data_IF_375657925187
#
_entry.id   IF_375657925187
#
_cell.length_a   1.000
_cell.length_b   1.000
_cell.length_c   1.000
_cell.angle_alpha   90.00
_cell.angle_beta   90.00
_cell.angle_gamma   90.00
#
_symmetry.space_group_name_H-M   'P 1'
#
loop_
_entity.id
_entity.type
_entity.pdbx_description
1 polymer ?
#
# COMPACT_ATOMS: atom_id res chain seq x y z
N UNK A 1 8.81 26.07 14.31
CA UNK A 1 8.05 26.30 12.81
C UNK A 1 8.27 25.53 12.66
N UNK A 2 7.10 25.54 11.47
CA UNK A 2 7.08 24.30 10.36
C UNK A 2 7.14 22.98 10.85
N UNK A 3 7.26 21.87 10.23
CA UNK A 3 7.31 20.59 9.77
C UNK A 3 8.31 19.79 9.32
N UNK A 4 8.69 18.79 9.65
CA UNK A 4 9.68 17.78 9.16
C UNK A 4 8.92 16.93 8.04
N UNK A 5 8.99 16.68 7.02
CA UNK A 5 8.61 15.91 6.02
C UNK A 5 9.29 14.74 5.60
N UNK A 6 8.45 13.61 5.68
CA UNK A 6 8.26 11.99 5.53
C UNK A 6 8.57 11.42 4.00
N UNK A 7 9.25 10.96 3.64
CA UNK A 7 8.66 10.46 2.33
C UNK A 7 8.58 8.83 2.12
N UNK A 8 7.61 7.92 1.84
CA UNK A 8 7.54 6.69 1.38
C UNK A 8 6.73 6.24 0.35
N UNK A 9 6.73 5.17 0.02
CA UNK A 9 6.42 4.66 -1.25
C UNK A 9 5.79 3.26 -0.98
N UNK A 10 4.86 2.56 -1.22
CA UNK A 10 4.36 1.51 -1.42
C UNK A 10 3.27 0.92 -2.60
N UNK A 11 3.19 -0.35 -2.34
CA UNK A 11 2.00 -0.76 -3.21
C UNK A 11 0.81 -1.16 -3.03
N UNK A 12 -0.04 -1.10 -3.76
CA UNK A 12 -1.10 -1.84 -3.33
C UNK A 12 -1.66 -2.97 -4.61
N UNK A 13 -1.75 -4.22 -3.86
CA UNK A 13 -1.67 -5.57 -4.48
C UNK A 13 -2.82 -5.87 -4.93
N UNK A 14 -3.27 -6.85 -5.64
CA UNK A 14 -4.53 -7.17 -6.07
C UNK A 14 -4.19 -9.06 -6.78
N UNK A 15 -4.78 -9.25 -6.20
CA UNK A 15 -4.80 -10.93 -7.14
C UNK A 15 -6.41 -11.18 -7.72
N UNK A 16 -6.67 -11.66 -8.82
CA UNK A 16 -7.49 -12.34 -9.06
C UNK A 16 -7.81 -13.75 -8.73
N UNK A 17 -9.06 -14.33 -8.47
CA UNK A 17 -9.48 -15.57 -8.26
C UNK A 17 -11.00 -15.13 -8.60
N UNK A 18 -11.35 -14.96 -9.67
CA UNK A 18 -12.77 -14.54 -10.10
C UNK A 18 -13.32 -13.25 -9.15
N UNK A 19 -12.68 -12.56 -8.18
CA UNK A 19 -12.83 -11.43 -7.66
C UNK A 19 -11.72 -10.99 -7.37
N UNK A 20 -11.71 -9.99 -7.19
CA UNK A 20 -10.32 -8.73 -7.15
C UNK A 20 -10.27 -9.02 -5.50
N UNK A 21 -9.23 -8.95 -5.12
CA UNK A 21 -8.67 -9.13 -3.45
C UNK A 21 -7.85 -8.26 -3.31
N UNK A 22 -7.44 -7.60 -2.42
CA UNK A 22 -6.41 -6.31 -2.22
C UNK A 22 -5.81 -7.01 -0.80
N UNK A 23 -4.12 -6.68 -1.12
CA UNK A 23 -3.64 -7.55 0.38
C UNK A 23 -3.13 -5.82 1.12
N UNK A 24 -4.22 -6.57 2.34
CA UNK A 24 -3.79 -5.36 4.05
C UNK A 24 -2.64 -6.30 4.55
N UNK A 25 -1.86 -5.84 5.17
CA UNK A 25 -1.09 -5.99 6.57
C UNK A 25 -1.77 -5.44 7.57
N UNK A 26 -1.36 -6.62 8.57
CA UNK A 26 -2.18 -6.55 10.02
C UNK A 26 -1.43 -6.18 10.86
N UNK A 27 -1.37 -5.24 11.95
CA UNK A 27 -0.08 -4.97 13.35
C UNK A 27 -1.59 -4.49 14.46
N UNK A 28 -1.37 -4.72 15.58
CA UNK A 28 -2.32 -4.61 16.49
C UNK A 28 -3.48 -3.91 16.49
N UNK A 29 -4.11 -4.98 15.48
CA UNK A 29 -5.59 -4.56 15.03
C UNK A 29 -6.02 -3.75 13.74
N UNK A 30 -5.07 -3.17 13.59
CA UNK A 30 -4.43 -2.25 12.14
C UNK A 30 -4.42 -2.52 11.41
N UNK A 31 -4.77 -2.27 10.16
CA UNK A 31 -4.75 -2.73 8.78
C UNK A 31 -4.22 -1.24 7.54
N UNK A 32 -2.79 -1.75 7.31
CA UNK A 32 -2.10 -1.41 6.06
C UNK A 32 -1.71 -1.48 4.99
N UNK A 33 -1.06 -0.88 3.92
CA UNK A 33 -0.52 -1.24 2.56
C UNK A 33 1.03 -1.66 2.71
N UNK A 34 1.11 -2.00 2.55
CA UNK A 34 2.99 -2.53 2.48
C UNK A 34 3.37 -1.18 1.81
N UNK A 35 4.55 -0.47 2.38
CA UNK A 35 5.06 0.57 2.75
C UNK A 35 6.11 1.00 3.36
N UNK A 36 7.06 1.81 2.89
CA UNK A 36 8.26 1.93 3.51
C UNK A 36 9.07 3.39 3.47
N UNK A 37 9.90 4.09 4.33
CA UNK A 37 10.30 5.13 3.72
C UNK A 37 11.62 4.97 2.57
N UNK A 38 11.60 6.20 1.76
CA UNK A 38 12.51 6.06 1.10
C UNK A 38 14.18 6.34 1.52
N UNK A 39 15.11 5.65 0.78
CA UNK A 39 16.22 5.57 0.93
C UNK A 39 17.41 6.20 0.13
N UNK A 40 17.58 7.18 0.41
CA UNK A 40 19.26 8.11 -0.32
C UNK A 40 18.99 6.91 -1.55
N UNK A 41 18.94 7.30 -2.90
CA UNK A 41 19.40 6.97 -3.99
C UNK A 41 18.38 6.17 -4.52
N UNK A 42 17.42 5.93 -3.87
CA UNK A 42 16.39 5.52 -4.56
C UNK A 42 15.40 6.07 -5.41
N UNK A 43 14.35 6.24 -6.78
CA UNK A 43 13.31 6.19 -6.69
C UNK A 43 12.31 6.20 -6.18
N UNK A 44 10.95 6.34 -6.16
CA UNK A 44 9.75 5.96 -5.42
C UNK A 44 9.35 4.37 -5.99
N UNK A 45 9.63 3.77 -7.07
CA UNK A 45 9.41 3.04 -7.39
C UNK A 45 9.96 1.86 -6.59
N UNK A 46 11.46 1.62 -6.76
CA UNK A 46 12.22 1.58 -6.25
C UNK A 46 11.89 1.26 -5.02
N UNK A 47 11.81 1.72 -3.75
CA UNK A 47 11.21 1.89 -2.45
C UNK A 47 10.47 0.88 -2.53
N UNK A 48 9.24 1.56 -3.32
CA UNK A 48 8.12 0.48 -2.80
C UNK A 48 7.89 -1.06 -3.23
N UNK A 49 9.32 -1.11 -4.32
CA UNK A 49 9.05 -2.84 -4.77
C UNK A 49 10.31 -3.30 -3.32
N UNK A 50 10.91 -2.73 -3.02
CA UNK A 50 12.06 -3.14 -1.86
C UNK A 50 11.30 -3.58 -0.81
N UNK A 51 10.26 -2.42 -0.53
CA UNK A 51 9.53 -2.47 0.87
C UNK A 51 8.59 -3.98 0.31
N UNK A 52 8.15 -3.67 -0.23
CA UNK A 52 6.72 -4.69 -0.69
C UNK A 52 7.90 -5.99 -0.38
N UNK A 53 8.76 -6.62 -0.95
CA UNK A 53 9.79 -7.80 -1.07
C UNK A 53 10.07 -8.02 0.78
N UNK A 54 9.78 -6.74 1.04
CA UNK A 54 10.62 -7.07 2.98
C UNK A 54 9.76 -7.33 3.53
N UNK A 55 8.47 -6.88 3.46
CA UNK A 55 7.23 -7.09 4.53
C UNK A 55 6.02 -8.30 3.81
N UNK A 56 6.20 -8.64 2.67
CA UNK A 56 5.52 -9.75 2.29
C UNK A 56 6.24 -10.93 1.57
N UNK A 57 7.60 -10.52 0.98
CA UNK A 57 7.91 -12.16 -0.09
C UNK A 57 7.69 -11.85 -1.23
N UNK A 58 6.71 -10.89 -1.46
CA UNK A 58 6.38 -11.13 -3.16
C UNK A 58 7.04 -10.00 -3.98
N UNK A 59 8.08 -10.73 -4.86
CA UNK A 59 9.06 -10.01 -5.83
C UNK A 59 8.61 -9.84 -7.50
N UNK A 60 7.59 -11.28 -7.23
CA UNK A 60 6.95 -11.20 -8.59
C UNK A 60 5.93 -10.14 -9.41
N UNK A 61 6.04 -9.15 -9.06
CA UNK A 61 4.57 -8.31 -9.31
C UNK A 61 4.66 -7.73 -10.59
N UNK A 62 3.08 -7.33 -11.22
CA UNK A 62 3.04 -7.17 -12.72
C UNK A 62 2.74 -5.65 -11.73
N UNK A 63 3.56 -4.55 -12.60
CA UNK A 63 3.41 -2.90 -12.27
C UNK A 63 2.53 -2.60 -12.99
N UNK A 64 1.32 -1.95 -12.73
CA UNK A 64 -0.03 -1.37 -13.86
C UNK A 64 0.51 -0.20 -13.81
N UNK A 65 0.79 -0.11 -15.20
CA UNK A 65 1.17 1.53 -15.81
C UNK A 65 0.30 2.31 -15.34
N UNK A 66 0.71 3.60 -15.33
CA UNK A 66 -0.12 4.92 -15.62
C UNK A 66 -0.93 5.23 -13.95
N UNK A 67 -0.97 4.35 -13.08
CA UNK A 67 -1.30 4.30 -11.41
C UNK A 67 -0.50 5.07 -10.59
N UNK A 68 -0.40 6.04 -10.36
CA UNK A 68 0.24 6.51 -8.76
C UNK A 68 -0.86 7.31 -7.68
N UNK A 69 -0.71 7.21 -7.06
CA UNK A 69 -1.48 7.97 -5.98
C UNK A 69 -1.02 8.51 -5.02
N UNK A 70 -0.96 10.09 -4.57
CA UNK A 70 0.18 10.21 -3.67
C UNK A 70 -0.96 10.45 -2.34
N UNK A 71 -0.24 10.60 -1.32
CA UNK A 71 -1.45 10.69 0.04
C UNK A 71 -0.53 11.20 1.14
N UNK A 72 -0.76 11.89 1.11
CA UNK A 72 -0.23 13.50 2.61
C UNK A 72 -1.21 13.01 3.54
N UNK A 73 -0.38 13.43 4.68
CA UNK A 73 -1.00 13.95 6.26
C UNK A 73 -0.23 13.73 7.24
N UNK A 74 -0.54 14.36 8.05
CA UNK A 74 0.25 14.99 9.30
C UNK A 74 -0.04 13.90 10.65
N UNK A 75 1.26 13.93 11.54
CA UNK A 75 1.14 13.18 12.52
C UNK A 75 2.48 13.54 13.33
N UNK A 76 1.81 13.23 14.81
CA UNK A 76 3.47 14.41 15.63
C UNK A 76 3.84 12.86 16.20
N UNK A 77 4.69 13.39 17.05
CA UNK A 77 5.95 12.41 17.15
C UNK A 77 7.04 13.32 17.63
N UNK A 78 7.49 12.96 19.16
CA UNK A 78 8.26 13.41 19.76
C UNK A 78 8.29 14.95 20.12
N UNK A 79 6.62 15.56 19.89
CA UNK A 79 6.92 16.60 19.77
C UNK A 79 7.02 17.58 18.74
N UNK A 80 7.35 16.78 17.70
CA UNK A 80 7.54 17.53 16.63
C UNK A 80 5.82 17.22 15.38
N UNK A 81 5.81 18.18 14.55
CA UNK A 81 4.81 17.79 13.62
C UNK A 81 5.53 16.92 12.16
N UNK A 82 5.15 16.03 11.51
CA UNK A 82 5.84 15.36 10.42
C UNK A 82 4.54 15.24 9.53
N UNK A 83 5.19 15.79 8.20
CA UNK A 83 4.49 15.74 7.39
C UNK A 83 4.95 14.38 6.45
N UNK A 84 3.88 13.41 6.36
CA UNK A 84 4.08 12.09 5.68
C UNK A 84 3.47 12.33 4.59
N UNK A 85 4.19 11.78 2.93
CA UNK A 85 3.57 11.40 1.79
C UNK A 85 4.03 10.34 1.05
N UNK A 86 2.90 9.58 1.17
CA UNK A 86 3.33 8.10 0.48
C UNK A 86 2.88 7.90 -1.04
N UNK A 87 3.73 7.41 -1.77
CA UNK A 87 3.08 7.49 -2.82
C UNK A 87 2.90 6.03 -3.30
N UNK A 88 1.74 5.99 -3.81
CA UNK A 88 1.49 4.39 -3.76
C UNK A 88 1.38 3.76 -5.33
N UNK A 89 1.73 2.47 -5.63
CA UNK A 89 1.60 2.15 -7.07
C UNK A 89 0.66 1.22 -6.70
N UNK A 90 0.29 0.65 -7.81
CA UNK A 90 -0.52 -0.42 -8.12
C UNK A 90 0.01 -2.00 -8.83
N UNK A 91 0.17 -3.06 -8.12
CA UNK A 91 0.60 -4.33 -8.96
C UNK A 91 -0.33 -5.48 -8.33
N UNK A 92 -0.19 -6.03 -9.44
CA UNK A 92 -0.77 -7.24 -9.65
C UNK A 92 0.44 -8.99 -9.57
N UNK A 93 -0.50 -9.81 -8.90
CA UNK A 93 0.22 -11.01 -8.39
C UNK A 93 -0.66 -12.01 -8.99
N UNK A 94 0.00 -13.25 -9.38
CA UNK A 94 -0.21 -14.36 -9.28
C UNK A 94 -0.71 -15.36 -8.45
N UNK A 95 0.16 -14.74 -7.54
CA UNK A 95 0.05 -15.91 -5.98
C UNK A 95 -0.46 -15.24 -4.74
N UNK A 96 -1.65 -15.63 -4.12
CA UNK A 96 -1.85 -15.16 -3.02
C UNK A 96 -0.89 -15.24 -1.49
N UNK A 97 0.20 -16.23 -1.66
CA UNK A 97 0.97 -17.22 -0.31
C UNK A 97 1.95 -15.35 -0.13
N UNK A 98 1.60 -14.64 1.12
CA UNK A 98 2.47 -13.94 2.15
C UNK A 98 3.15 -14.53 2.69
N UNK A 99 4.52 -13.71 2.97
CA UNK A 99 5.27 -14.19 4.50
C UNK A 99 5.66 -12.72 4.68
N UNK A 100 5.21 -12.77 5.51
CA UNK A 100 4.86 -11.15 6.12
C UNK A 100 6.05 -11.33 7.23
N UNK A 101 7.37 -9.99 7.48
CA UNK A 101 8.04 -9.37 8.28
C UNK A 101 8.01 -9.51 9.99
N UNK A 102 8.71 -9.51 10.71
CA UNK A 102 8.53 -9.38 12.08
C UNK A 102 8.08 -8.08 12.40
N UNK A 103 7.37 -7.13 11.58
CA UNK A 103 7.00 -5.95 11.73
C UNK A 103 5.43 -6.23 11.54
N UNK A 104 4.67 -7.18 11.50
CA UNK A 104 3.73 -7.67 11.02
C UNK A 104 3.10 -8.87 11.67
N UNK A 105 1.86 -8.63 12.33
CA UNK A 105 1.12 -10.17 13.11
C UNK A 105 0.28 -10.30 11.90
N UNK A 106 0.29 -10.52 10.98
CA UNK A 106 -0.75 -10.96 10.23
C UNK A 106 -1.02 -10.12 8.58
N UNK A 107 -2.02 -11.01 7.87
CA UNK A 107 -2.01 -10.25 6.30
C UNK A 107 -3.78 -10.70 6.40
N UNK A 108 -4.15 -10.15 4.83
CA UNK A 108 -5.70 -10.49 4.92
C UNK A 108 -6.02 -9.69 3.35
N UNK A 109 -6.27 -10.49 2.63
CA UNK A 109 -6.75 -10.50 1.25
C UNK A 109 -8.38 -10.26 1.15
N UNK A 110 -8.59 -8.92 0.86
CA UNK A 110 -9.95 -8.20 1.00
C UNK A 110 -10.50 -7.68 -0.31
N UNK A 111 -11.82 -7.99 -0.92
CA UNK A 111 -12.44 -7.35 -1.82
C UNK A 111 -12.45 -5.34 -1.12
N UNK A 112 -12.93 -5.12 -2.48
CA UNK A 112 -13.03 -3.89 -2.04
C UNK A 112 -14.68 -3.60 -1.04
N UNK A 113 -15.49 -4.38 -1.82
CA UNK A 113 -16.48 -3.84 -0.23
C UNK A 113 -16.18 -4.17 1.28
N UNK A 114 -15.62 -5.22 1.14
CA UNK A 114 -15.06 -5.77 2.95
C UNK A 114 -14.28 -4.60 3.15
N UNK A 115 -12.98 -3.68 2.14
CA UNK A 115 -12.15 -2.80 2.65
C UNK A 115 -13.48 -1.52 3.14
N UNK A 116 -13.95 -0.88 2.50
CA UNK A 116 -14.69 -0.19 2.86
C UNK A 116 -15.34 -0.40 3.64
N UNK A 117 -15.91 -1.21 4.49
CA UNK A 117 -16.92 -2.03 5.73
C UNK A 117 -15.77 -1.93 6.78
N UNK A 118 -14.38 -2.28 6.65
CA UNK A 118 -13.61 -2.84 7.65
C UNK A 118 -12.41 -1.54 7.94
N UNK A 119 -12.12 -1.13 6.54
CA UNK A 119 -11.14 0.21 7.25
C UNK A 119 -11.29 1.06 7.45
N UNK A 120 -11.06 2.23 8.57
CA UNK A 120 -11.64 3.14 9.44
C UNK A 120 -10.76 4.32 8.18
N UNK A 121 -9.75 4.45 7.81
CA UNK A 121 -8.90 5.18 6.60
C UNK A 121 -9.55 5.88 5.90
N UNK A 122 -9.90 7.29 6.01
CA UNK A 122 -10.25 7.49 4.02
C UNK A 122 -10.00 7.23 3.29
N UNK A 123 -8.80 7.78 3.26
CA UNK A 123 -6.95 8.17 2.50
C UNK A 123 -7.31 6.58 1.82
N UNK A 124 -6.80 5.64 2.72
CA UNK A 124 -6.91 4.22 2.10
C UNK A 124 -8.30 3.77 1.40
N UNK A 125 -9.75 4.09 1.84
CA UNK A 125 -10.30 3.61 0.83
C UNK A 125 -10.46 4.15 -0.32
N UNK A 126 -10.16 5.60 -0.47
CA UNK A 126 -10.64 6.36 -1.42
C UNK A 126 -9.22 5.86 -2.33
N UNK A 127 -7.78 5.28 -1.96
CA UNK A 127 -6.72 4.75 -2.91
C UNK A 127 -7.35 3.34 -3.75
N UNK A 128 -7.74 2.50 -2.74
CA UNK A 128 -8.74 1.26 -3.28
C UNK A 128 -9.83 1.30 -4.09
N UNK A 129 -10.89 2.32 -3.77
CA UNK A 129 -12.20 3.02 -4.80
C UNK A 129 -11.41 3.19 -6.63
N UNK A 130 -10.59 4.23 -6.21
CA UNK A 130 -9.32 4.70 -7.55
C UNK A 130 -9.09 3.68 -8.27
N UNK A 131 -8.20 2.69 -7.25
CA UNK A 131 -7.52 1.83 -8.42
C UNK A 131 -8.49 0.54 -8.69
N UNK A 132 -9.64 0.13 -7.79
CA UNK A 132 -10.62 -0.51 -8.72
C UNK A 132 -11.18 0.01 -9.79
N UNK A 133 -11.61 1.11 -9.70
CA UNK A 133 -11.93 1.61 -10.74
C UNK A 133 -11.22 1.27 -12.40
N UNK A 134 -9.79 1.68 -11.86
CA UNK A 134 -8.47 1.53 -12.98
C UNK A 134 -8.28 0.18 -13.73
N UNK A 135 -8.82 -0.46 -12.34
CA UNK A 135 -8.40 -1.96 -13.64
C UNK A 135 -9.45 -2.58 -14.28
N UNK A 136 -10.64 -1.80 -13.04
CA UNK A 136 -12.22 -2.47 -14.38
C UNK A 136 -11.79 -1.16 -15.58
N UNK A 137 -11.79 -0.67 -16.02
CA UNK A 137 -11.19 0.12 -17.25
C UNK A 137 -10.23 -0.63 -18.04
N UNK A 138 -9.56 -1.66 -17.50
CA UNK A 138 -8.16 -1.96 -17.72
C UNK A 138 -8.34 -3.32 -18.50
N UNK A 139 -9.44 -3.63 -18.03
CA UNK A 139 -10.19 -5.00 -18.05
C UNK A 139 -11.07 -5.45 -18.83
N UNK A 140 -11.65 -4.33 -19.62
CA UNK A 140 -12.56 -4.54 -20.81
C UNK A 140 -13.03 -5.80 -21.20
#
# INVERSE_FOLDING_TARGET
LGYKTEKSAGFLVFFRDGKIRYLFLKKKGKYDIPKGLQQPGEDELTTALRELGEETGLIKIKVIPFFKKTIEYFYRWKGMTIKKKVVYFLGETESDQVKISAEHDGYVWMTKEEILSKIAYRNLKELVEEADRFIVKLNW
#
